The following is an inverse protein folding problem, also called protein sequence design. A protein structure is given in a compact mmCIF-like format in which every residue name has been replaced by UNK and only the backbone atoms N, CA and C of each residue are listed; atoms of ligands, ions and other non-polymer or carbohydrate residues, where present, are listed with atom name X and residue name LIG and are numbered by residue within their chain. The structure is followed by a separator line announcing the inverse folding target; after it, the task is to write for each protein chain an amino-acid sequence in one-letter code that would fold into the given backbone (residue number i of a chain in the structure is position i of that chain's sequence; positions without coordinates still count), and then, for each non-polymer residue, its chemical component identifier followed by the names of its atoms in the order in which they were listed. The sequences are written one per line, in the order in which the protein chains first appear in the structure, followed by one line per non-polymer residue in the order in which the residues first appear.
data_IF_964358371855
#
_entry.id   IF_964358371855
#
_cell.length_a   1.000
_cell.length_b   1.000
_cell.length_c   1.000
_cell.angle_alpha   90.00
_cell.angle_beta   90.00
_cell.angle_gamma   90.00
#
_symmetry.space_group_name_H-M   'P 1'
#
loop_
_entity.id
_entity.type
_entity.pdbx_description
1 polymer ?
#
# COMPACT_ATOMS: atom_id res chain seq x y z
N UNK A 1 -20.85 -7.61 -17.94
CA UNK A 1 -20.13 -6.45 -18.46
C UNK A 1 -19.13 -5.71 -17.83
N UNK A 2 -17.80 -5.53 -18.26
CA UNK A 2 -16.65 -5.67 -17.78
C UNK A 2 -16.81 -4.61 -16.72
N UNK A 3 -16.12 -5.34 -15.44
CA UNK A 3 -15.95 -4.43 -14.18
C UNK A 3 -14.41 -4.22 -14.03
N UNK A 4 -14.44 -2.61 -14.69
CA UNK A 4 -13.11 -1.95 -14.69
C UNK A 4 -12.60 -2.46 -13.02
N UNK A 5 -11.69 -3.06 -12.90
CA UNK A 5 -10.73 -3.29 -11.46
C UNK A 5 -10.15 -1.57 -11.72
N UNK A 6 -10.60 -0.84 -10.90
CA UNK A 6 -9.32 0.33 -10.76
C UNK A 6 -8.48 0.22 -9.96
N UNK A 7 -7.20 1.08 -10.13
CA UNK A 7 -5.94 0.74 -9.08
C UNK A 7 -5.83 2.43 -8.83
N UNK A 8 -5.24 2.21 -7.32
CA UNK A 8 -5.23 3.05 -6.41
C UNK A 8 -4.12 3.63 -5.02
N UNK A 9 -2.88 2.99 -6.48
CA UNK A 9 -1.41 3.18 -5.70
C UNK A 9 -1.46 4.51 -4.68
N UNK A 10 -1.11 4.09 -3.74
CA UNK A 10 -0.63 5.44 -2.37
C UNK A 10 -2.02 6.07 -2.05
N UNK A 11 -3.07 5.20 -2.15
CA UNK A 11 -3.88 5.52 -1.25
C UNK A 11 -4.21 4.74 -0.21
N UNK A 12 -3.43 3.99 0.19
CA UNK A 12 -4.17 2.50 1.68
C UNK A 12 -2.95 3.11 2.37
N UNK A 13 -3.40 4.28 2.93
CA UNK A 13 -2.59 4.39 4.50
C UNK A 13 -3.89 4.55 5.23
N UNK A 14 -3.35 4.85 6.63
CA UNK A 14 -4.51 4.58 7.45
C UNK A 14 -5.57 5.75 7.75
N UNK A 15 -5.38 6.94 7.55
CA UNK A 15 -6.14 8.17 6.83
C UNK A 15 -6.99 8.02 5.97
N UNK A 16 -7.20 7.06 5.22
CA UNK A 16 -8.17 6.61 4.00
C UNK A 16 -9.24 5.96 4.10
N UNK A 17 -8.62 4.98 5.80
CA UNK A 17 -9.65 3.88 6.18
C UNK A 17 -11.20 4.76 7.20
N UNK A 18 -12.07 4.91 6.94
CA UNK A 18 -12.82 4.87 7.84
C UNK A 18 -13.89 4.00 8.37
N UNK A 19 -13.70 3.93 9.95
CA UNK A 19 -14.61 2.99 10.92
C UNK A 19 -15.86 3.77 10.90
N UNK A 20 -17.26 3.44 10.79
CA UNK A 20 -18.41 3.49 11.42
C UNK A 20 -18.76 2.99 12.68
N UNK A 21 -19.37 4.12 13.22
CA UNK A 21 -19.91 3.61 15.04
C UNK A 21 -20.70 1.85 14.56
N UNK A 22 -20.56 1.02 13.79
CA UNK A 22 -20.44 -0.13 13.65
C UNK A 22 -19.84 -1.10 13.78
N UNK A 23 -18.67 -0.44 13.38
CA UNK A 23 -17.40 -1.13 13.27
C UNK A 23 -17.19 -2.00 11.42
N UNK A 24 -18.13 -1.16 10.85
CA UNK A 24 -17.83 -1.19 9.28
C UNK A 24 -16.88 -0.24 8.99
N UNK A 25 -15.65 -0.91 7.52
CA UNK A 25 -14.85 -0.64 7.17
C UNK A 25 -15.01 0.49 5.44
N UNK A 26 -14.81 1.55 5.99
CA UNK A 26 -14.99 1.92 4.22
C UNK A 26 -13.67 2.91 3.96
N UNK A 27 -12.90 2.36 2.80
CA UNK A 27 -12.20 3.44 2.24
C UNK A 27 -12.71 4.59 1.67
N UNK A 28 -11.73 5.80 1.98
CA UNK A 28 -12.10 7.31 1.47
C UNK A 28 -11.36 7.74 0.65
N UNK A 29 -11.36 8.74 -0.19
CA UNK A 29 -10.41 9.44 -0.97
C UNK A 29 -10.10 9.43 -2.47
N UNK A 30 -11.43 7.93 -3.15
CA UNK A 30 -11.37 7.98 -4.45
C UNK A 30 -11.64 8.79 -5.73
N UNK A 31 -11.69 10.03 -5.29
CA UNK A 31 -12.09 10.90 -5.91
C UNK A 31 -11.26 11.90 -6.70
N UNK A 32 -9.97 12.28 -6.65
CA UNK A 32 -8.59 12.55 -7.48
C UNK A 32 -7.93 12.09 -8.50
N UNK A 33 -8.40 10.57 -8.74
CA UNK A 33 -7.51 9.89 -9.32
C UNK A 33 -7.87 10.22 -10.97
N UNK A 34 -8.28 11.68 -11.11
CA UNK A 34 -8.53 11.70 -12.64
C UNK A 34 -8.31 13.91 -12.84
N UNK A 35 -7.47 14.13 -12.42
CA UNK A 35 -6.92 15.29 -12.90
C UNK A 35 -5.57 15.39 -13.36
N UNK A 36 -5.11 14.45 -14.20
CA UNK A 36 -4.11 15.37 -14.87
C UNK A 36 -4.13 14.53 -16.63
N UNK A 37 -5.07 15.11 -16.60
CA UNK A 37 -5.15 15.34 -18.20
C UNK A 37 -5.90 16.61 -18.79
N UNK A 38 -5.37 17.55 -19.49
CA UNK A 38 -5.71 19.06 -19.80
C UNK A 38 -6.20 19.84 -18.76
N UNK A 39 -5.12 20.60 -18.03
CA UNK A 39 -4.49 22.22 -18.36
C UNK A 39 -3.09 22.32 -18.03
N UNK A 40 -2.71 23.19 -19.14
CA UNK A 40 -1.15 23.84 -19.08
C UNK A 40 -1.89 24.80 -18.30
N UNK A 41 -1.43 24.46 -16.74
CA UNK A 41 -1.89 25.84 -15.75
C UNK A 41 -1.52 25.67 -14.83
N UNK A 42 -0.52 26.72 -14.22
CA UNK A 42 0.52 26.36 -13.09
C UNK A 42 -0.21 26.60 -11.85
N UNK A 43 -1.39 25.64 -11.49
CA UNK A 43 -1.64 25.10 -10.26
C UNK A 43 -2.17 24.14 -9.99
N UNK A 44 -1.73 22.70 -10.72
CA UNK A 44 -2.17 21.37 -10.26
C UNK A 44 -0.92 20.68 -9.80
N UNK A 45 -0.64 21.86 -8.37
CA UNK A 45 0.62 21.27 -7.41
C UNK A 45 0.06 21.35 -6.06
N UNK A 46 -1.47 21.45 -5.71
CA UNK A 46 -1.89 21.52 -4.55
C UNK A 46 -2.32 20.61 -3.93
N UNK A 47 -2.62 19.31 -4.53
CA UNK A 47 -2.96 18.42 -3.53
C UNK A 47 -1.94 17.02 -3.85
N UNK A 48 -0.88 16.91 -4.72
CA UNK A 48 0.14 16.44 -5.02
C UNK A 48 0.82 17.82 -3.67
N UNK A 49 1.10 17.68 -2.44
CA UNK A 49 1.94 18.24 -1.84
C UNK A 49 3.65 17.84 -2.68
N UNK A 50 4.10 18.63 -2.59
CA UNK A 50 5.77 18.62 -3.16
C UNK A 50 6.41 18.19 -1.85
N UNK A 51 5.85 17.72 -1.28
CA UNK A 51 6.16 17.01 -0.14
C UNK A 51 6.28 15.50 0.38
N UNK A 52 5.62 15.08 -0.12
CA UNK A 52 5.03 13.34 -0.71
C UNK A 52 6.05 12.32 -0.45
N UNK A 53 7.19 12.86 -1.46
CA UNK A 53 8.36 11.87 -1.31
C UNK A 53 8.76 11.54 -0.03
N UNK A 54 8.18 11.98 1.34
CA UNK A 54 9.08 11.62 2.28
C UNK A 54 8.26 11.41 3.56
N UNK A 55 6.98 10.45 3.13
CA UNK A 55 6.26 9.98 3.97
C UNK A 55 5.26 8.82 3.91
N UNK A 56 4.98 8.50 2.52
CA UNK A 56 3.94 7.49 2.18
C UNK A 56 5.00 6.23 2.02
N UNK A 57 6.06 6.34 1.61
CA UNK A 57 7.14 5.34 0.95
C UNK A 57 6.74 3.81 1.72
N UNK A 58 6.54 3.55 3.13
CA UNK A 58 6.65 2.28 3.20
C UNK A 58 5.47 1.73 3.38
N UNK A 59 4.38 2.40 2.60
CA UNK A 59 3.42 1.50 2.14
C UNK A 59 2.86 1.16 0.67
N UNK A 60 4.68 1.87 -0.13
CA UNK A 60 4.37 1.78 -1.69
C UNK A 60 4.86 0.32 -1.85
N UNK A 61 4.73 -0.42 -3.17
CA UNK A 61 5.03 -1.02 -3.74
C UNK A 61 7.04 -1.16 -4.50
N UNK A 62 7.58 -1.62 -4.42
CA UNK A 62 8.94 -1.20 -5.19
C UNK A 62 9.14 -0.53 -6.66
N UNK A 63 8.44 -1.18 -7.17
CA UNK A 63 8.00 -0.62 -9.01
C UNK A 63 7.32 0.75 -8.62
N UNK A 64 6.65 1.22 -7.60
CA UNK A 64 5.77 2.58 -7.66
C UNK A 64 7.26 3.77 -7.41
N UNK A 65 8.14 3.20 -6.65
CA UNK A 65 9.39 4.29 -6.42
C UNK A 65 10.53 4.55 -7.05
N UNK A 66 10.69 3.18 -7.77
CA UNK A 66 11.28 3.03 -9.16
C UNK A 66 10.95 3.98 -10.50
N UNK A 67 10.19 5.09 -10.64
CA UNK A 67 9.90 5.39 -11.65
C UNK A 67 10.84 6.69 -12.10
N UNK A 68 11.22 6.81 -13.28
CA UNK A 68 11.67 7.66 -14.29
C UNK A 68 10.23 8.62 -14.76
N UNK A 69 10.50 9.65 -14.50
CA UNK A 69 9.68 11.61 -14.43
C UNK A 69 9.14 11.74 -15.59
N UNK A 70 9.34 10.49 -17.10
CA UNK A 70 9.12 10.78 -18.29
C UNK A 70 8.23 9.57 -18.14
N UNK A 71 8.07 8.32 -17.61
CA UNK A 71 7.76 7.26 -17.76
C UNK A 71 5.79 6.74 -17.48
N UNK A 72 5.19 6.34 -18.11
CA UNK A 72 3.90 5.93 -17.45
C UNK A 72 3.84 5.53 -16.09
N UNK A 73 3.07 5.58 -15.44
CA UNK A 73 2.51 5.58 -14.18
C UNK A 73 2.63 3.69 -13.78
N UNK A 74 3.80 3.14 -13.59
CA UNK A 74 3.63 1.08 -12.90
C UNK A 74 2.34 1.04 -11.96
N UNK A 75 1.50 2.26 -11.43
CA UNK A 75 0.55 1.42 -10.47
C UNK A 75 -0.80 0.73 -11.04
N UNK A 76 -0.78 -0.72 -10.72
CA UNK A 76 -1.18 -1.37 -10.85
C UNK A 76 -2.01 -1.99 -9.78
N UNK A 77 -3.13 -2.97 -10.27
CA UNK A 77 -3.75 -3.65 -9.18
C UNK A 77 -2.94 -4.74 -8.41
N UNK A 78 -1.64 -5.04 -8.84
CA UNK A 78 -0.90 -5.57 -7.94
C UNK A 78 -0.15 -4.58 -7.04
N UNK A 79 0.15 -3.29 -7.05
CA UNK A 79 0.69 -2.70 -6.39
C UNK A 79 0.12 -2.42 -5.27
N UNK A 80 -1.47 -2.45 -5.71
CA UNK A 80 -2.63 -2.10 -4.51
C UNK A 80 -2.37 -3.40 -3.86
N UNK A 81 -2.39 -4.57 -4.07
CA UNK A 81 -1.78 -5.97 -2.98
C UNK A 81 -0.86 -5.48 -2.04
N UNK A 82 0.20 -5.07 -2.72
CA UNK A 82 1.48 -4.72 -1.69
C UNK A 82 1.24 -3.94 -0.64
N UNK A 83 0.12 -2.73 -0.68
CA UNK A 83 -0.06 -1.31 -0.24
C UNK A 83 -1.27 -2.01 1.15
N UNK A 84 -2.02 -3.27 0.36
CA UNK A 84 -3.16 -3.40 1.11
C UNK A 84 -2.39 -4.34 2.65
N UNK A 85 -1.25 -4.98 2.08
CA UNK A 85 -0.57 -5.80 3.43
C UNK A 85 -0.08 -5.02 4.33
N UNK A 86 0.48 -3.71 3.48
CA UNK A 86 1.49 -2.78 4.53
C UNK A 86 0.31 -1.96 5.49
N UNK A 87 -1.02 -1.87 4.63
CA UNK A 87 -2.39 -1.03 5.42
C UNK A 87 -2.59 -2.20 6.93
N UNK A 88 -2.68 -3.47 6.03
CA UNK A 88 -2.81 -4.38 7.09
C UNK A 88 -2.19 -4.90 8.27
N UNK A 89 -0.72 -4.76 8.11
CA UNK A 89 0.50 -4.86 9.02
C UNK A 89 0.01 -3.80 10.31
N UNK A 90 -0.03 -2.83 9.55
CA UNK A 90 -0.08 -1.42 10.58
C UNK A 90 -1.31 -1.20 11.51
N UNK A 91 -2.99 -2.04 10.63
CA UNK A 91 -3.87 -2.24 11.23
C UNK A 91 -3.74 -3.02 12.53
N UNK A 92 -3.14 -4.21 12.15
CA UNK A 92 -2.81 -5.06 13.31
C UNK A 92 -2.15 -4.88 14.37
N UNK A 93 -0.97 -3.84 14.38
CA UNK A 93 0.11 -3.65 15.17
C UNK A 93 0.27 -2.18 16.26
N UNK A 94 -0.84 -1.15 15.27
CA UNK A 94 -0.87 -0.14 15.40
C UNK A 94 0.34 0.69 14.97
N UNK A 95 1.47 -0.14 13.71
CA UNK A 95 2.74 0.59 14.07
C UNK A 95 2.77 0.25 12.26
N UNK A 96 3.46 1.77 12.15
CA UNK A 96 3.95 1.86 10.49
C UNK A 96 5.06 0.61 10.25
N UNK A 97 4.61 0.52 8.74
CA UNK A 97 5.57 -0.43 8.20
C UNK A 97 7.09 -0.09 8.26
N UNK A 98 8.31 -1.05 8.43
CA UNK A 98 9.72 -0.75 8.80
C UNK A 98 9.58 -0.26 9.58
N UNK A 99 9.14 0.11 11.03
CA UNK A 99 9.27 0.83 12.09
C UNK A 99 10.52 1.22 12.45
N UNK A 100 11.58 0.52 12.40
CA UNK A 100 12.66 0.51 13.28
C UNK A 100 13.85 1.19 12.22
N UNK A 101 13.08 1.75 11.14
CA UNK A 101 13.70 2.31 9.67
C UNK A 101 13.22 3.71 10.71
N UNK A 102 14.17 4.83 10.57
CA UNK A 102 13.86 6.29 11.44
C UNK A 102 13.89 6.87 10.01
N UNK A 103 14.58 6.69 9.20
CA UNK A 103 14.87 7.33 7.62
C UNK A 103 14.38 7.17 6.59
N UNK A 104 13.73 7.78 6.06
CA UNK A 104 13.22 7.17 4.55
C UNK A 104 13.79 7.04 3.61
N UNK A 105 14.68 7.40 3.37
CA UNK A 105 15.71 6.81 2.32
C UNK A 105 16.26 5.63 2.85
N UNK A 106 16.50 5.29 3.36
CA UNK A 106 16.69 3.52 4.39
C UNK A 106 15.65 2.85 4.39
N UNK A 107 14.32 3.62 4.29
CA UNK A 107 13.29 2.59 3.80
C UNK A 107 13.00 2.39 2.04
N UNK A 108 13.22 3.31 1.55
CA UNK A 108 13.22 3.31 0.19
C UNK A 108 14.41 2.22 -0.21
N UNK A 109 15.21 2.32 0.15
CA UNK A 109 16.33 1.61 -0.34
C UNK A 109 15.94 0.37 0.23
N UNK A 110 15.84 0.18 1.46
CA UNK A 110 15.81 -1.68 1.96
C UNK A 110 13.96 -2.24 0.58
N UNK A 111 13.18 -1.26 0.35
CA UNK A 111 11.96 -1.90 -0.35
C UNK A 111 12.60 -1.73 -1.67
N UNK A 112 13.65 -1.22 -2.49
CA UNK A 112 14.42 -1.53 -3.68
C UNK A 112 15.53 -2.48 -3.36
N UNK A 113 15.73 -3.13 -2.41
CA UNK A 113 16.24 -4.21 -2.05
C UNK A 113 15.82 -5.55 -1.99
N UNK A 114 14.36 -5.43 -1.89
CA UNK A 114 13.20 -6.44 -1.73
C UNK A 114 13.49 -7.13 -0.14
N UNK A 115 13.50 -6.17 0.70
CA UNK A 115 13.27 -6.05 1.39
C UNK A 115 11.95 -6.13 2.33
N UNK A 116 11.02 -6.78 3.44
CA UNK A 116 9.74 -6.60 3.88
C UNK A 116 10.09 -6.34 5.64
N UNK A 117 8.80 -6.08 6.09
CA UNK A 117 8.69 -5.80 7.69
C UNK A 117 9.20 -7.19 8.40
N UNK A 118 9.84 -7.41 9.02
CA UNK A 118 10.34 -8.37 10.00
C UNK A 118 9.18 -8.61 11.29
N UNK A 119 8.23 -10.00 11.14
CA UNK A 119 7.80 -10.29 12.43
C UNK A 119 8.39 -9.87 14.22
N UNK A 120 9.85 -9.59 13.86
CA UNK A 120 10.57 -9.51 15.41
C UNK A 120 10.14 -7.79 15.58
N UNK A 121 10.27 -7.01 15.07
CA UNK A 121 9.58 -5.33 14.87
C UNK A 121 8.37 -5.27 15.61
N UNK A 122 7.01 -6.13 15.40
CA UNK A 122 5.96 -6.01 15.48
C UNK A 122 5.52 -7.14 16.48
N UNK A 123 5.55 -6.77 17.97
CA UNK A 123 5.58 -8.22 18.44
C UNK A 123 3.48 -7.88 19.04
N UNK A 124 3.46 -7.28 18.68
CA UNK A 124 1.55 -6.85 18.57
C UNK A 124 1.14 -7.90 17.98
N UNK A 125 1.40 -8.58 16.95
CA UNK A 125 1.23 -9.75 15.66
C UNK A 125 1.64 -10.83 16.17
N UNK A 126 1.75 -11.66 16.73
CA UNK A 126 2.25 -13.29 17.38
C UNK A 126 2.99 -13.55 15.46
N UNK A 127 4.38 -13.55 16.07
CA UNK A 127 5.02 -14.34 14.94
C UNK A 127 4.54 -15.23 14.10
N UNK A 128 3.64 -16.83 14.76
CA UNK A 128 3.26 -17.52 14.44
C UNK A 128 1.74 -16.89 13.71
N UNK A 129 1.34 -16.01 13.49
CA UNK A 129 0.22 -15.51 13.16
C UNK A 129 -0.07 -15.68 11.34
N UNK A 130 -1.26 -16.26 10.84
CA UNK A 130 -1.38 -17.17 9.57
C UNK A 130 -1.29 -15.78 8.43
N UNK A 131 -1.52 -14.44 9.42
CA UNK A 131 -1.67 -12.94 8.81
C UNK A 131 -0.30 -13.17 8.13
N UNK A 132 0.72 -13.34 8.53
CA UNK A 132 2.16 -13.23 8.17
C UNK A 132 2.87 -13.82 6.89
N UNK A 133 2.13 -14.83 7.00
CA UNK A 133 2.30 -15.47 5.64
C UNK A 133 1.54 -15.24 3.99
N UNK A 134 0.67 -14.62 4.60
CA UNK A 134 -0.27 -13.59 3.37
C UNK A 134 0.06 -12.13 3.66
N UNK A 135 0.67 -11.49 4.35
CA UNK A 135 1.72 -10.34 3.94
C UNK A 135 2.97 -10.63 3.23
N UNK A 136 3.46 -11.64 3.61
CA UNK A 136 5.00 -11.99 2.62
C UNK A 136 4.51 -12.29 1.11
N UNK A 137 3.45 -12.75 1.12
CA UNK A 137 2.83 -13.11 -0.33
C UNK A 137 2.28 -12.01 -1.15
N UNK A 138 2.18 -10.69 -0.22
CA UNK A 138 1.49 -9.77 -1.06
C UNK A 138 2.98 -8.57 -1.52
N UNK A 139 3.72 -9.03 -0.22
CA UNK A 139 5.09 -8.16 -0.30
C UNK A 139 6.58 -8.56 -1.54
N UNK A 140 6.19 -9.82 -1.86
CA UNK A 140 7.06 -10.25 -2.95
C UNK A 140 7.35 -9.02 -3.96
N UNK A 141 8.33 -9.17 -4.31
CA UNK A 141 9.12 -7.72 -5.10
C UNK A 141 8.61 -7.65 -6.48
N UNK A 142 8.66 -8.78 -7.38
CA UNK A 142 7.85 -9.04 -8.71
C UNK A 142 6.34 -8.85 -8.51
N UNK A 143 5.49 -7.69 -8.93
CA UNK A 143 4.20 -7.44 -9.07
C UNK A 143 3.50 -8.99 -9.49
N UNK A 144 3.91 -9.71 -10.58
CA UNK A 144 2.95 -10.32 -11.08
C UNK A 144 3.02 -11.82 -10.44
N UNK A 145 4.00 -12.11 -9.60
CA UNK A 145 3.92 -13.03 -8.36
C UNK A 145 3.02 -12.89 -7.52
N UNK A 146 2.07 -11.97 -6.75
CA UNK A 146 1.38 -11.63 -5.97
C UNK A 146 0.45 -12.03 -6.27
N UNK A 147 -0.21 -12.44 -5.41
CA UNK A 147 -1.49 -12.94 -4.60
C UNK A 147 -2.85 -11.99 -5.93
N UNK A 148 -3.61 -12.45 -6.58
CA UNK A 148 -5.21 -11.77 -6.66
C UNK A 148 -5.85 -11.46 -5.71
N UNK A 149 -6.63 -10.18 -5.85
CA UNK A 149 -7.16 -9.57 -4.60
C UNK A 149 -8.69 -10.96 -4.41
N UNK A 150 -8.76 -11.37 -5.93
CA UNK A 150 -9.99 -12.35 -4.87
C UNK A 150 -9.32 -13.59 -4.18
N UNK A 151 -8.13 -14.16 -4.92
CA UNK A 151 -7.53 -15.24 -3.53
C UNK A 151 -7.50 -14.74 -2.21
N UNK A 152 -7.28 -13.48 -1.94
CA UNK A 152 -6.66 -12.81 -1.09
C UNK A 152 -8.50 -12.46 0.16
N UNK A 153 -9.41 -11.69 -0.63
CA UNK A 153 -10.35 -12.32 0.12
C UNK A 153 -10.78 -13.36 0.77
N UNK A 154 -10.67 -14.02 0.08
CA UNK A 154 -11.15 -15.79 0.24
C UNK A 154 -10.84 -16.27 1.38
N UNK A 155 -9.28 -16.20 1.61
CA UNK A 155 -8.28 -16.41 2.82
C UNK A 155 -8.55 -15.22 3.72
N UNK A 156 -8.82 -14.36 3.79
CA UNK A 156 -9.21 -13.17 4.86
C UNK A 156 -10.46 -13.97 5.22
N UNK A 157 -11.59 -14.22 4.53
CA UNK A 157 -12.58 -14.78 5.05
C UNK A 157 -12.25 -15.68 6.65
N UNK A 158 -11.28 -16.74 5.50
CA UNK A 158 -11.35 -17.92 6.27
C UNK A 158 -10.52 -18.06 7.59
N UNK A 159 -9.91 -16.94 7.59
CA UNK A 159 -9.07 -16.60 8.91
C UNK A 159 -9.62 -15.43 10.10
N UNK A 160 -10.73 -14.71 9.19
CA UNK A 160 -11.35 -14.16 10.91
C UNK A 160 -12.47 -14.51 11.08
N UNK A 161 -13.62 -15.71 10.41
CA UNK A 161 -14.08 -16.38 10.85
C UNK A 161 -14.22 -17.73 11.50
#
# INVERSE_FOLDING_TARGET
MNGMSRSLCGLFFQENVLIDSNGEVALCDFGLSKFVQDSQSSVAGMFITPNVGRGTSRWRAPEVLDQDEDAPSPCSTRSDIYSFASLGLEIMTGKIPFVNLKNEYKVTMALLNGHTPDAKDYPELPIGHPLWALFRRCWVFEPEERPMIGDLCDELRDLIC
#
